data_IF_004156268489
#
_entry.id   IF_004156268489
#
_cell.length_a   1.000
_cell.length_b   1.000
_cell.length_c   1.000
_cell.angle_alpha   90.00
_cell.angle_beta   90.00
_cell.angle_gamma   90.00
#
_symmetry.space_group_name_H-M   'P 1'
#
loop_
_entity.id
_entity.type
_entity.pdbx_description
1 polymer ?
#
# COMPACT_ATOMS: atom_id res chain seq x y z
N UNK A 1 25.62 -0.19 8.94
CA UNK A 1 24.59 -0.95 8.04
C UNK A 1 24.02 -0.75 7.06
N UNK A 2 24.49 -0.32 5.78
CA UNK A 2 24.21 0.44 4.35
C UNK A 2 23.38 -0.34 3.80
N UNK A 3 23.44 -1.69 3.41
CA UNK A 3 22.91 -2.84 2.50
C UNK A 3 21.34 -2.20 2.24
N UNK A 4 21.12 -2.79 3.73
CA UNK A 4 19.43 -2.87 3.30
C UNK A 4 18.45 -1.35 3.02
N UNK A 5 19.55 -0.47 3.29
CA UNK A 5 18.29 0.88 2.76
C UNK A 5 18.75 0.73 1.48
N UNK A 6 19.83 0.81 0.63
CA UNK A 6 20.26 0.74 -0.56
C UNK A 6 19.46 -0.34 -1.36
N UNK A 7 18.81 -1.97 -0.81
CA UNK A 7 18.25 -2.11 -1.12
C UNK A 7 16.77 -2.25 -1.25
N UNK A 8 15.81 -1.26 -0.42
CA UNK A 8 14.80 -1.53 -0.42
C UNK A 8 14.55 -0.10 -1.38
N UNK A 9 15.31 0.88 -1.47
CA UNK A 9 14.87 2.05 -2.41
C UNK A 9 15.66 1.87 -3.79
N UNK A 10 16.37 0.75 -4.26
CA UNK A 10 16.30 0.23 -5.19
C UNK A 10 15.66 -0.60 -5.47
N UNK A 11 14.79 -1.69 -4.58
CA UNK A 11 13.49 -2.48 -5.16
C UNK A 11 12.18 -1.62 -5.35
N UNK A 12 12.06 -0.19 -4.77
CA UNK A 12 10.90 0.63 -4.66
C UNK A 12 10.89 1.03 -5.92
N UNK A 13 12.06 1.80 -6.41
CA UNK A 13 12.57 2.54 -7.83
C UNK A 13 12.81 1.36 -8.78
N UNK A 14 12.98 -0.06 -8.91
CA UNK A 14 12.76 -0.86 -9.69
C UNK A 14 11.34 -1.26 -9.92
N UNK A 15 10.06 -0.81 -8.33
CA UNK A 15 8.87 -1.62 -8.80
C UNK A 15 8.36 -0.49 -9.31
N UNK A 16 8.37 0.91 -8.96
CA UNK A 16 8.18 2.26 -9.80
C UNK A 16 8.76 2.50 -10.44
N UNK A 17 9.81 2.30 -11.54
CA UNK A 17 10.46 1.94 -12.87
C UNK A 17 9.77 0.62 -13.34
N UNK A 18 9.34 -0.35 -13.22
CA UNK A 18 8.55 -1.56 -13.95
C UNK A 18 7.22 -0.76 -14.16
N UNK A 19 6.63 -0.23 -12.93
CA UNK A 19 5.37 0.15 -12.98
C UNK A 19 5.02 1.48 -13.92
N UNK A 20 6.38 2.65 -13.98
CA UNK A 20 6.31 3.28 -14.96
C UNK A 20 6.47 2.92 -16.25
N UNK A 21 7.49 1.89 -16.63
CA UNK A 21 8.16 1.19 -17.75
C UNK A 21 6.33 0.57 -18.39
N UNK A 22 6.01 -0.12 -17.66
CA UNK A 22 4.55 -0.47 -17.82
C UNK A 22 3.60 0.65 -18.54
N UNK A 23 3.62 1.72 -17.62
CA UNK A 23 2.85 2.73 -17.73
C UNK A 23 2.93 3.82 -18.67
N UNK A 24 4.50 3.94 -19.11
CA UNK A 24 4.81 4.69 -20.52
C UNK A 24 4.46 3.96 -21.79
N UNK A 25 4.71 1.91 -21.60
CA UNK A 25 4.04 1.28 -22.65
C UNK A 25 2.26 1.98 -22.73
N UNK A 26 1.75 2.44 -21.79
CA UNK A 26 0.37 3.68 -22.07
C UNK A 26 0.68 4.47 -22.91
N UNK A 27 1.51 5.21 -23.03
CA UNK A 27 1.37 6.29 -23.87
C UNK A 27 2.14 5.86 -25.69
N UNK A 28 2.43 4.71 -25.73
CA UNK A 28 2.90 4.22 -26.70
C UNK A 28 1.61 3.19 -27.28
N UNK A 29 1.02 2.79 -26.24
CA UNK A 29 -0.38 2.24 -27.04
C UNK A 29 -1.58 3.17 -26.97
N UNK A 30 -1.58 4.15 -26.30
CA UNK A 30 -2.46 5.74 -26.44
C UNK A 30 -2.03 6.14 -28.30
N UNK A 31 -0.60 5.80 -28.03
CA UNK A 31 -0.25 6.68 -29.68
C UNK A 31 -0.81 5.60 -30.80
N UNK A 32 -0.72 4.43 -30.79
CA UNK A 32 -1.34 3.41 -31.55
C UNK A 32 -2.65 2.83 -31.90
N UNK A 33 -3.59 3.27 -30.89
CA UNK A 33 -4.75 3.39 -31.06
C UNK A 33 -5.49 4.72 -31.40
N UNK A 34 -4.84 5.71 -31.39
CA UNK A 34 -5.22 7.35 -31.25
C UNK A 34 -4.62 7.50 -33.01
N UNK A 35 -3.60 6.85 -33.42
CA UNK A 35 -3.08 6.65 -34.85
C UNK A 35 -4.11 5.99 -35.83
N UNK A 36 -5.11 5.16 -35.02
CA UNK A 36 -5.85 4.54 -36.27
C UNK A 36 -5.78 3.10 -36.99
N UNK A 37 -4.36 2.53 -36.14
CA UNK A 37 -3.77 1.56 -36.76
C UNK A 37 -4.89 0.33 -36.74
N UNK A 38 -5.67 0.10 -35.85
CA UNK A 38 -6.66 -0.75 -35.42
C UNK A 38 -8.10 -0.68 -36.97
N UNK A 39 -7.87 0.59 -37.32
CA UNK A 39 -8.88 0.81 -38.43
C UNK A 39 -8.40 0.89 -39.63
N UNK A 40 -6.95 1.12 -39.63
CA UNK A 40 -6.72 1.00 -41.42
C UNK A 40 -5.80 -0.17 -42.10
N UNK A 41 -4.93 -0.75 -40.69
CA UNK A 41 -4.26 -1.79 -40.99
C UNK A 41 -4.34 -3.14 -40.59
N UNK A 42 -5.48 -3.32 -39.88
CA UNK A 42 -6.20 -4.76 -39.38
C UNK A 42 -5.61 -5.26 -38.34
N UNK A 43 -4.18 -5.14 -38.46
CA UNK A 43 -2.95 -6.27 -38.02
C UNK A 43 -2.80 -5.72 -36.69
N UNK A 44 -3.37 -4.42 -36.27
CA UNK A 44 -2.76 -3.79 -34.99
C UNK A 44 -3.75 -4.71 -33.90
N UNK A 45 -4.62 -5.15 -34.02
CA UNK A 45 -5.77 -5.53 -33.08
C UNK A 45 -5.52 -6.84 -32.37
N UNK A 46 -4.74 -7.61 -32.61
CA UNK A 46 -4.51 -8.93 -31.94
C UNK A 46 -3.25 -8.23 -30.82
N UNK A 47 -2.14 -7.40 -31.36
CA UNK A 47 -1.11 -6.88 -30.67
C UNK A 47 -2.14 -6.16 -29.20
N UNK A 48 -3.12 -5.30 -29.71
CA UNK A 48 -3.36 -4.30 -28.59
C UNK A 48 -4.43 -5.43 -28.22
N UNK A 49 -5.20 -6.09 -27.94
CA UNK A 49 -6.02 -7.31 -27.09
C UNK A 49 -4.63 -8.13 -26.08
N UNK A 50 -3.67 -8.54 -26.72
CA UNK A 50 -2.61 -9.25 -25.63
C UNK A 50 -1.79 -8.04 -25.21
N UNK A 51 -2.10 -7.43 -25.31
CA UNK A 51 -1.29 -6.08 -24.26
C UNK A 51 -2.18 -5.86 -23.06
N UNK A 52 -3.67 -5.47 -23.43
CA UNK A 52 -4.56 -5.02 -22.53
C UNK A 52 -5.28 -6.27 -21.79
N UNK A 53 -5.63 -7.61 -22.34
CA UNK A 53 -5.61 -8.70 -21.57
C UNK A 53 -5.09 -8.74 -20.87
N UNK A 54 -3.55 -9.34 -21.18
CA UNK A 54 -3.10 -9.91 -20.10
C UNK A 54 -1.45 -9.53 -19.77
N UNK A 55 -0.53 -8.43 -20.43
CA UNK A 55 0.41 -8.17 -19.91
C UNK A 55 0.40 -7.09 -19.30
N UNK A 56 -0.69 -6.02 -19.53
CA UNK A 56 -0.85 -4.96 -18.40
C UNK A 56 -1.17 -5.52 -16.91
N UNK A 57 -2.18 -6.64 -16.90
CA UNK A 57 -3.19 -6.92 -15.65
C UNK A 57 -1.41 -7.45 -15.09
N UNK A 58 -1.11 -8.55 -15.33
CA UNK A 58 0.15 -9.05 -15.44
C UNK A 58 1.45 -8.13 -14.61
N UNK A 59 1.77 -7.02 -15.13
CA UNK A 59 2.44 -5.98 -14.97
C UNK A 59 2.07 -5.42 -13.59
N UNK A 60 0.42 -5.04 -13.17
CA UNK A 60 0.16 -4.71 -11.97
C UNK A 60 0.49 -5.97 -10.89
N UNK A 61 0.24 -6.66 -11.37
CA UNK A 61 0.49 -8.06 -10.00
C UNK A 61 1.81 -8.32 -9.64
N UNK A 62 2.32 -8.04 -10.66
CA UNK A 62 3.98 -8.45 -10.64
C UNK A 62 4.69 -7.40 -9.74
N UNK A 63 4.31 -5.68 -9.97
CA UNK A 63 4.57 -4.66 -9.24
C UNK A 63 3.88 -4.76 -7.97
N UNK A 64 2.98 -5.08 -8.11
CA UNK A 64 2.22 -5.72 -6.23
C UNK A 64 3.11 -6.29 -5.40
N UNK A 65 2.89 -7.68 -6.29
CA UNK A 65 3.81 -8.93 -5.48
C UNK A 65 4.78 -8.55 -5.33
N UNK A 66 5.76 -7.73 -6.07
CA UNK A 66 7.41 -6.97 -5.18
C UNK A 66 7.01 -5.83 -4.05
N UNK A 67 6.33 -5.20 -4.01
CA UNK A 67 5.97 -4.01 -3.28
C UNK A 67 5.12 -5.30 -1.94
N UNK A 68 4.89 -5.56 -2.14
CA UNK A 68 4.28 -7.17 -0.67
C UNK A 68 5.46 -7.74 -0.33
N UNK A 69 6.42 -8.38 -1.10
CA UNK A 69 7.21 -8.93 -0.69
C UNK A 69 8.78 -7.74 0.32
N UNK A 70 8.67 -7.22 -0.98
CA UNK A 70 9.74 -5.80 -0.51
C UNK A 70 9.21 -5.63 0.94
N UNK A 71 7.90 -4.99 1.39
CA UNK A 71 7.53 -4.90 2.76
C UNK A 71 7.62 -6.07 3.84
N UNK A 72 7.57 -7.01 3.52
CA UNK A 72 7.69 -8.08 4.05
C UNK A 72 9.28 -8.48 4.70
N UNK A 73 9.90 -8.73 3.90
CA UNK A 73 11.55 -8.00 4.27
C UNK A 73 11.91 -6.82 5.16
N UNK A 74 11.23 -5.86 4.99
CA UNK A 74 11.40 -4.73 5.82
C UNK A 74 11.13 -5.09 6.63
N UNK A 75 9.66 -5.26 7.12
CA UNK A 75 9.14 -5.42 8.28
C UNK A 75 10.31 -6.61 9.27
N UNK A 76 10.28 -7.66 8.45
CA UNK A 76 11.52 -8.57 9.06
C UNK A 76 12.79 -8.11 9.98
N UNK A 77 13.68 -7.46 8.92
CA UNK A 77 14.37 -6.31 8.86
C UNK A 77 14.64 -5.12 9.83
N UNK A 78 13.34 -4.62 10.14
CA UNK A 78 13.14 -4.14 11.18
C UNK A 78 12.92 -4.70 12.75
N UNK A 79 13.08 -6.07 12.99
CA UNK A 79 12.52 -6.89 13.41
C UNK A 79 11.07 -6.54 14.54
N UNK A 80 10.37 -6.48 13.66
CA UNK A 80 8.80 -5.78 13.86
C UNK A 80 7.83 -7.21 14.11
N UNK A 81 7.20 -7.49 14.77
CA UNK A 81 6.35 -8.37 14.89
C UNK A 81 5.60 -9.00 13.77
N UNK A 82 5.77 -10.21 13.80
CA UNK A 82 5.10 -11.20 12.39
C UNK A 82 3.47 -10.80 11.97
N UNK A 83 2.86 -10.47 13.27
CA UNK A 83 1.05 -9.77 12.88
C UNK A 83 1.78 -8.21 12.10
N UNK A 84 2.28 -7.64 12.07
CA UNK A 84 2.50 -6.02 11.26
C UNK A 84 2.78 -6.82 9.43
N UNK A 85 3.10 -8.07 9.64
CA UNK A 85 2.98 -8.71 7.99
C UNK A 85 2.02 -9.17 7.36
N UNK A 86 1.44 -9.80 8.36
CA UNK A 86 -0.66 -10.01 8.39
C UNK A 86 -1.13 -8.93 7.78
N UNK A 87 -1.00 -8.29 8.40
CA UNK A 87 -1.94 -6.77 8.58
C UNK A 87 -1.80 -6.15 7.20
N UNK A 88 -0.44 -6.05 7.12
CA UNK A 88 0.17 -5.63 5.75
C UNK A 88 -0.38 -6.64 4.61
N UNK A 89 -0.61 -7.78 4.51
CA UNK A 89 -1.19 -8.62 3.76
C UNK A 89 -2.49 -8.36 3.47
N UNK A 90 -2.88 -8.46 4.92
CA UNK A 90 -5.03 -7.72 4.47
C UNK A 90 -4.91 -6.60 3.77
N UNK A 91 -4.82 -5.41 3.96
CA UNK A 91 -4.11 -4.34 3.49
C UNK A 91 -4.36 -4.74 1.80
N UNK A 92 -2.97 -5.25 1.68
CA UNK A 92 -2.50 -5.74 0.20
C UNK A 92 -4.05 -6.09 -0.94
N UNK A 93 -3.92 -7.54 0.26
CA UNK A 93 -4.95 -8.33 -0.71
C UNK A 93 -6.39 -7.39 -0.88
N UNK A 94 -6.77 -6.28 0.10
CA UNK A 94 -8.06 -5.94 0.38
C UNK A 94 -8.09 -4.47 -1.01
N UNK A 95 -6.65 -4.17 -1.03
CA UNK A 95 -6.91 -3.08 -2.28
C UNK A 95 -5.99 -3.55 -3.62
N UNK A 96 -5.62 -4.35 -3.38
CA UNK A 96 -5.65 -5.36 -5.45
C UNK A 96 -6.42 -4.84 -6.44
N UNK A 97 -7.55 -4.71 -6.14
CA UNK A 97 -8.57 -4.23 -7.15
C UNK A 97 -8.19 -3.26 -7.97
N UNK A 98 -8.16 -1.90 -6.42
CA UNK A 98 -7.89 -0.90 -7.10
C UNK A 98 -7.15 -0.59 -8.08
N UNK A 99 -5.73 -0.90 -8.21
CA UNK A 99 -4.71 -0.62 -8.79
C UNK A 99 -5.08 -1.32 -10.33
N UNK A 100 -6.07 -2.19 -10.17
CA UNK A 100 -6.14 -2.58 -11.75
C UNK A 100 -7.94 -1.57 -12.25
N UNK A 101 -8.34 -0.95 -10.97
CA UNK A 101 -9.40 -0.08 -11.85
C UNK A 101 -8.44 1.23 -12.19
N UNK A 102 -7.69 1.65 -11.58
CA UNK A 102 -6.49 2.73 -12.70
C UNK A 102 -6.09 2.56 -13.60
N UNK A 103 -5.81 1.43 -13.93
CA UNK A 103 -5.64 1.34 -15.47
C UNK A 103 -6.25 0.76 -16.22
N UNK A 104 -8.21 0.71 -15.67
CA UNK A 104 -8.76 1.60 -16.76
C UNK A 104 -8.99 3.06 -17.06
N UNK A 105 -8.62 3.51 -15.98
CA UNK A 105 -8.57 4.90 -15.81
C UNK A 105 -7.96 5.42 -16.60
N UNK A 106 -6.48 4.69 -16.91
CA UNK A 106 -5.63 5.63 -18.25
C UNK A 106 -6.23 5.31 -19.14
N UNK A 107 -7.18 4.66 -19.37
CA UNK A 107 -7.98 4.35 -21.52
C UNK A 107 -9.03 5.37 -21.09
N UNK A 108 -9.15 6.52 -20.32
CA UNK A 108 -9.88 7.68 -20.81
C UNK A 108 -11.34 7.34 -20.83
N UNK A 109 -11.61 6.43 -19.31
CA UNK A 109 -12.76 5.99 -19.45
C UNK A 109 -13.97 6.26 -18.09
N UNK A 110 -12.93 6.60 -16.70
CA UNK A 110 -12.86 7.16 -15.46
C UNK A 110 -12.63 8.56 -15.30
N UNK A 111 -14.01 8.89 -15.05
CA UNK A 111 -13.46 10.25 -14.46
C UNK A 111 -12.98 9.97 -12.85
N UNK A 112 -12.01 11.33 -12.85
CA UNK A 112 -11.11 11.77 -11.71
C UNK A 112 -12.18 10.89 -10.41
N UNK A 113 -13.00 11.63 -10.37
CA UNK A 113 -14.10 11.42 -9.22
C UNK A 113 -14.40 10.43 -9.06
N UNK A 114 -14.53 9.66 -10.01
CA UNK A 114 -15.17 8.50 -9.59
C UNK A 114 -13.94 7.58 -9.11
N UNK A 115 -12.41 7.87 -9.33
CA UNK A 115 -11.37 7.36 -8.90
C UNK A 115 -11.15 7.68 -7.20
N UNK A 116 -11.62 8.56 -6.75
CA UNK A 116 -11.52 9.05 -5.31
C UNK A 116 -12.79 8.61 -4.76
N UNK A 117 -13.66 8.02 -5.14
CA UNK A 117 -15.06 7.51 -4.50
C UNK A 117 -15.05 6.11 -4.46
N UNK A 118 -13.71 5.41 -5.62
CA UNK A 118 -13.76 4.11 -5.08
C UNK A 118 -12.22 3.64 -4.61
N UNK A 119 -11.79 4.75 -4.11
CA UNK A 119 -10.13 4.72 -2.87
C UNK A 119 -11.06 3.80 -1.71
N UNK A 120 -10.11 2.85 -1.74
CA UNK A 120 -10.66 2.01 -1.00
C UNK A 120 -9.62 2.32 0.49
N UNK A 121 -10.20 2.59 1.76
CA UNK A 121 -9.70 3.02 3.31
C UNK A 121 -8.63 2.32 3.25
N UNK A 122 -8.49 0.61 3.35
CA UNK A 122 -7.49 -0.01 3.68
C UNK A 122 -6.20 0.34 2.89
N UNK A 123 -6.58 0.76 1.18
CA UNK A 123 -5.62 1.12 0.71
C UNK A 123 -4.58 2.35 1.42
N UNK A 124 -5.54 2.86 1.76
CA UNK A 124 -4.82 4.53 2.62
C UNK A 124 -3.80 3.77 3.53
N UNK A 125 -4.51 2.81 4.62
CA UNK A 125 -3.55 2.56 5.51
C UNK A 125 -2.28 1.51 4.98
N UNK A 126 -2.80 1.07 3.93
CA UNK A 126 -1.55 0.36 3.43
C UNK A 126 -0.01 1.39 3.00
N UNK A 127 -0.98 2.63 2.28
CA UNK A 127 0.65 3.73 1.77
C UNK A 127 0.83 3.99 2.36
N UNK A 128 0.16 4.57 3.74
CA UNK A 128 0.77 5.51 4.94
C UNK A 128 1.68 4.26 6.14
N UNK A 129 1.55 3.11 5.95
CA UNK A 129 2.63 2.08 6.61
C UNK A 129 3.70 1.84 5.81
N UNK A 130 3.66 1.52 4.52
CA UNK A 130 4.66 1.35 3.51
C UNK A 130 5.74 2.63 3.55
N UNK A 131 5.40 3.70 3.47
CA UNK A 131 5.63 4.97 3.51
C UNK A 131 6.26 5.20 5.06
N UNK A 132 5.68 4.49 5.99
CA UNK A 132 6.99 5.00 7.28
C UNK A 132 7.37 3.65 7.75
N UNK A 133 7.57 2.54 7.31
CA UNK A 133 8.57 1.29 6.62
C UNK A 133 9.65 2.23 6.10
N UNK A 134 9.11 2.89 5.34
CA UNK A 134 10.82 3.56 4.50
C UNK A 134 11.51 4.39 4.81
N UNK A 135 10.81 4.73 6.39
CA UNK A 135 11.65 5.87 7.09
C UNK A 135 13.17 5.46 7.77
N UNK A 136 14.19 5.81 7.70
CA UNK A 136 15.83 5.66 8.13
C UNK A 136 15.80 5.63 9.37
N UNK A 137 15.18 4.55 10.25
CA UNK A 137 15.36 3.77 11.83
C UNK A 137 16.44 3.80 12.31
N UNK A 138 17.20 3.33 11.07
CA UNK A 138 18.53 3.02 11.40
C UNK A 138 19.81 3.82 11.84
N UNK A 139 19.77 5.20 10.72
CA UNK A 139 20.65 6.46 11.06
C UNK A 139 20.16 7.26 12.37
N UNK A 140 19.02 7.04 12.75
CA UNK A 140 18.27 7.68 14.08
C UNK A 140 18.50 7.19 16.01
N UNK A 141 18.85 5.75 15.14
CA UNK A 141 19.04 4.87 16.35
C UNK A 141 17.25 4.76 17.43
N UNK A 142 16.88 5.16 16.49
CA UNK A 142 14.74 5.26 16.73
C UNK A 142 14.74 3.82 16.44
N UNK A 143 14.01 3.72 17.47
CA UNK A 143 13.04 2.08 17.62
C UNK A 143 11.66 2.45 16.83
N UNK A 144 11.46 1.47 15.85
CA UNK A 144 10.21 1.43 14.96
C UNK A 144 8.67 1.35 16.22
N UNK A 145 7.74 2.21 15.78
CA UNK A 145 6.73 2.60 16.61
C UNK A 145 7.34 3.01 17.58
N UNK A 146 8.35 3.56 17.61
CA UNK A 146 8.45 4.67 19.02
C UNK A 146 8.59 3.87 20.26
N UNK A 147 9.30 4.52 21.60
CA UNK A 147 9.18 3.67 22.90
C UNK A 147 8.46 3.71 23.81
N UNK A 148 7.31 4.89 23.39
CA UNK A 148 5.95 5.04 24.13
C UNK A 148 4.94 3.82 24.40
N UNK A 149 4.87 2.99 25.18
CA UNK A 149 3.83 1.72 25.09
C UNK A 149 2.39 2.31 25.20
N UNK A 150 1.94 3.19 25.19
CA UNK A 150 0.56 3.70 24.86
C UNK A 150 0.55 4.11 23.32
N UNK A 151 1.58 4.99 22.68
CA UNK A 151 1.37 5.52 21.20
C UNK A 151 1.41 3.81 20.54
N UNK A 152 2.28 2.74 20.87
CA UNK A 152 2.40 1.85 20.02
C UNK A 152 0.99 1.26 19.99
N UNK A 153 0.37 1.26 21.02
CA UNK A 153 -1.05 0.66 21.41
C UNK A 153 -1.89 1.14 20.78
N UNK A 154 -1.93 2.45 20.50
CA UNK A 154 -3.28 3.27 19.59
C UNK A 154 -2.82 2.60 17.88
N UNK A 155 -1.34 2.57 17.46
CA UNK A 155 -1.18 2.71 16.29
C UNK A 155 -1.15 0.98 15.89
N UNK A 156 -1.33 -0.12 16.94
CA UNK A 156 -1.82 -1.22 16.78
C UNK A 156 -3.38 -1.56 16.79
N UNK A 157 -4.09 -0.96 17.69
CA UNK A 157 -5.33 -0.92 17.56
C UNK A 157 -6.17 -0.13 16.63
N UNK A 158 -5.62 1.03 15.66
CA UNK A 158 -6.21 1.49 14.92
C UNK A 158 -5.59 0.75 13.70
N UNK A 159 -4.46 0.01 13.08
CA UNK A 159 -4.07 -0.90 12.31
C UNK A 159 -4.71 -2.33 12.63
N UNK A 160 -5.41 -3.05 13.54
CA UNK A 160 -5.93 -3.91 13.66
C UNK A 160 -7.82 -3.27 13.07
N UNK A 161 -7.91 -2.72 13.75
CA UNK A 161 -9.61 -2.19 12.86
C UNK A 161 -9.22 -1.96 11.40
N UNK A 162 -8.43 -0.88 10.96
CA UNK A 162 -7.89 -0.94 9.63
C UNK A 162 -8.17 -2.02 8.79
N UNK A 163 -7.48 -3.47 9.68
CA UNK A 163 -7.34 -4.92 8.96
C UNK A 163 -9.33 -5.25 8.96
N UNK A 164 -9.51 -5.44 10.09
CA UNK A 164 -10.82 -5.67 10.51
C UNK A 164 -12.12 -5.30 9.37
N UNK A 165 -11.85 -4.22 9.09
CA UNK A 165 -12.26 -3.17 8.07
C UNK A 165 -12.39 -3.76 6.94
N UNK A 166 -11.08 -3.61 6.20
CA UNK A 166 -10.39 -4.34 4.85
C UNK A 166 -11.02 -5.70 4.69
N UNK A 167 -11.50 -6.44 5.87
CA UNK A 167 -12.15 -7.77 6.05
C UNK A 167 -13.47 -8.11 5.63
N UNK A 168 -13.93 -7.28 6.24
CA UNK A 168 -15.54 -7.08 5.87
C UNK A 168 -15.78 -6.48 4.72
N UNK A 169 -14.88 -5.86 4.02
CA UNK A 169 -15.26 -4.41 2.96
C UNK A 169 -14.51 -5.39 1.79
N UNK A 170 -13.78 -6.43 2.05
CA UNK A 170 -13.28 -7.17 0.39
C UNK A 170 -14.07 -8.55 0.68
N UNK A 171 -14.46 -8.39 -1.17
CA UNK A 171 -15.40 -10.02 -1.24
C UNK A 171 -14.00 -11.08 -1.30
N UNK A 172 -12.92 -10.57 -1.91
CA UNK A 172 -11.43 -11.56 -2.13
C UNK A 172 -11.43 -12.03 -0.95
N UNK A 173 -11.60 -12.09 0.57
CA UNK A 173 -11.66 -13.02 1.88
C UNK A 173 -12.81 -13.58 2.13
N UNK A 174 -13.42 -13.45 1.56
CA UNK A 174 -14.91 -14.74 1.35
C UNK A 174 -14.37 -15.84 0.21
N UNK A 175 -13.83 -15.23 -0.65
CA UNK A 175 -13.90 -16.11 -1.74
C UNK A 175 -12.19 -17.25 -2.08
N UNK A 176 -11.38 -16.42 -2.00
CA UNK A 176 -9.86 -17.15 -1.14
C UNK A 176 -9.77 -18.22 -0.47
N UNK A 177 -10.47 -18.35 0.50
CA UNK A 177 -10.08 -19.80 1.63
C UNK A 177 -10.79 -20.60 1.00
N UNK A 178 -12.31 -20.55 0.78
CA UNK A 178 -13.00 -21.71 -0.13
C UNK A 178 -12.69 -21.87 -1.35
N UNK A 179 -12.11 -21.45 -2.39
CA UNK A 179 -11.07 -21.78 -3.25
C UNK A 179 -10.06 -22.23 -3.22
N UNK A 180 -9.27 -22.39 -2.11
CA UNK A 180 -7.90 -22.82 -1.88
C UNK A 180 -7.99 -24.13 -0.51
N UNK A 181 -9.49 -24.23 0.14
CA UNK A 181 -9.75 -25.52 0.42
C UNK A 181 -10.53 -26.20 -0.46
N UNK A 182 -11.48 -26.16 -1.45
CA UNK A 182 -12.59 -26.55 -2.34
C UNK A 182 -13.70 -26.67 -1.50
N UNK A 183 -13.95 -25.86 -0.55
CA UNK A 183 -15.01 -25.85 0.29
C UNK A 183 -16.28 -24.57 0.14
N UNK A 184 -17.38 -24.88 -0.51
CA UNK A 184 -17.81 -23.60 -1.26
C UNK A 184 -18.73 -23.50 0.15
N UNK A 185 -18.94 -24.06 0.60
CA UNK A 185 -19.53 -23.68 2.31
C UNK A 185 -18.78 -22.25 3.08
N UNK A 186 -17.07 -22.37 3.28
CA UNK A 186 -16.35 -22.01 3.87
C UNK A 186 -17.02 -20.21 3.33
N UNK A 187 -17.02 -20.31 2.22
CA UNK A 187 -16.95 -19.00 1.15
C UNK A 187 -18.40 -18.70 1.62
N UNK A 188 -19.50 -19.42 1.38
CA UNK A 188 -20.95 -18.73 2.02
C UNK A 188 -20.81 -18.36 4.09
N UNK A 189 -20.24 -18.92 4.61
CA UNK A 189 -20.21 -18.87 5.92
C UNK A 189 -19.27 -17.42 6.39
N UNK A 190 -18.04 -17.03 5.69
CA UNK A 190 -17.23 -15.93 5.59
C UNK A 190 -17.93 -14.67 4.93
N UNK A 191 -18.65 -15.04 3.56
CA UNK A 191 -19.56 -13.66 3.36
C UNK A 191 -20.95 -13.85 4.24
N UNK A 192 -21.47 -14.26 4.88
CA UNK A 192 -22.95 -14.02 5.71
C UNK A 192 -21.87 -13.76 6.85
N UNK A 193 -21.47 -13.46 7.59
CA UNK A 193 -20.53 -12.79 8.18
C UNK A 193 -19.96 -11.24 8.46
N UNK A 194 -19.21 -10.74 6.85
CA UNK A 194 -19.31 -9.56 6.52
C UNK A 194 -20.23 -8.42 6.86
N UNK A 195 -21.53 -8.71 6.24
CA UNK A 195 -21.76 -7.84 6.65
C UNK A 195 -22.43 -7.33 8.02
N UNK A 196 -22.52 -8.41 9.20
CA UNK A 196 -22.77 -7.84 10.63
C UNK A 196 -21.02 -7.36 11.12
N UNK A 197 -19.98 -8.40 10.63
CA UNK A 197 -18.47 -6.95 10.73
C UNK A 197 -18.73 -5.95 10.54
N UNK A 198 -19.19 -5.56 9.27
CA UNK A 198 -19.27 -4.09 8.59
C UNK A 198 -20.27 -3.26 9.60
N UNK A 199 -20.92 -3.39 10.06
CA UNK A 199 -22.31 -2.55 11.07
C UNK A 199 -21.72 -2.78 12.24
N UNK A 200 -21.02 -3.42 12.65
CA UNK A 200 -20.13 -2.97 14.25
C UNK A 200 -19.10 -2.19 13.94
N UNK A 201 -18.17 -2.42 12.77
CA UNK A 201 -17.34 -1.29 13.14
C UNK A 201 -17.69 -0.20 12.17
N UNK A 202 -18.75 0.36 11.70
CA UNK A 202 -19.62 1.34 10.67
C UNK A 202 -19.96 2.43 12.10
N UNK A 203 -20.18 1.64 13.71
CA UNK A 203 -20.99 2.00 14.80
C UNK A 203 -22.39 2.71 14.16
N UNK A 204 -22.65 2.74 13.23
CA UNK A 204 -24.12 3.33 12.93
C UNK A 204 -23.59 4.74 12.46
N UNK A 205 -22.63 5.34 12.16
CA UNK A 205 -21.68 6.56 11.12
C UNK A 205 -22.15 6.28 9.89
N UNK A 206 -21.85 7.47 9.29
CA UNK A 206 -21.97 7.21 7.47
C UNK A 206 -20.72 6.92 7.59
N UNK A 207 -20.88 5.77 5.99
CA UNK A 207 -20.49 4.51 6.09
C UNK A 207 -18.32 4.46 5.67
N UNK A 208 -17.67 5.97 5.59
CA UNK A 208 -16.68 5.84 6.10
C UNK A 208 -15.76 7.17 6.51
N UNK A 209 -17.08 8.09 7.34
CA UNK A 209 -16.41 8.74 8.26
C UNK A 209 -15.60 8.46 9.66
N UNK A 210 -15.52 7.44 9.78
CA UNK A 210 -15.58 7.05 11.23
C UNK A 210 -14.03 5.94 11.02
N UNK A 211 -14.14 5.17 9.62
CA UNK A 211 -12.65 4.69 9.28
C UNK A 211 -11.77 5.70 9.02
N UNK A 212 -11.99 7.17 8.25
CA UNK A 212 -11.10 8.34 8.14
C UNK A 212 -10.76 8.95 9.78
N UNK A 213 -11.16 8.77 10.02
CA UNK A 213 -11.29 9.24 11.46
C UNK A 213 -9.60 8.36 12.58
N UNK A 214 -10.03 6.79 12.53
CA UNK A 214 -9.08 6.31 12.82
C UNK A 214 -7.94 5.95 11.90
N UNK A 215 -8.18 5.73 10.42
CA UNK A 215 -6.81 6.97 9.58
C UNK A 215 -6.01 8.20 9.94
N UNK A 216 -6.97 8.90 10.39
CA UNK A 216 -6.26 10.19 10.80
C UNK A 216 -4.98 10.12 12.28
N UNK A 217 -5.98 9.03 13.01
CA UNK A 217 -5.05 8.79 14.65
C UNK A 217 -4.12 8.02 14.26
N UNK A 218 -4.28 6.75 13.00
CA UNK A 218 -3.12 5.90 12.80
C UNK A 218 -2.27 6.64 12.20
N UNK A 219 -2.20 7.63 10.90
CA UNK A 219 -0.99 8.69 10.48
C UNK A 219 -0.33 9.24 11.45
N UNK A 220 -0.97 9.96 12.40
CA UNK A 220 -0.87 11.27 13.30
C UNK A 220 0.22 10.23 14.48
N UNK A 221 -0.32 9.08 15.01
CA UNK A 221 0.28 8.06 15.93
C UNK A 221 1.54 7.69 14.66
N UNK A 222 1.97 7.38 13.66
CA UNK A 222 3.03 7.10 12.98
C UNK A 222 4.04 8.29 12.92
N UNK A 223 3.55 9.46 12.32
CA UNK A 223 4.21 10.58 12.35
C UNK A 223 4.76 10.95 14.03
N UNK A 224 3.80 10.94 14.98
CA UNK A 224 4.44 10.76 16.71
C UNK A 224 5.47 10.45 16.97
N UNK A 225 5.42 9.02 15.97
CA UNK A 225 6.70 7.60 16.40
C UNK A 225 7.88 8.27 15.82
N UNK A 226 7.66 8.98 15.44
CA UNK A 226 9.32 9.52 14.38
C UNK A 226 10.14 10.63 15.14
N UNK A 227 8.63 11.10 15.77
CA UNK A 227 9.31 12.47 16.57
C UNK A 227 10.78 11.98 17.62
N UNK A 228 11.62 12.59 18.01
CA UNK A 228 12.45 12.15 18.56
C UNK A 228 12.13 12.22 20.21
N UNK A 229 12.36 11.33 20.44
CA UNK A 229 11.93 10.74 22.43
C UNK A 229 12.43 11.75 23.22
N UNK A 230 14.10 12.26 22.80
CA UNK A 230 14.30 13.21 23.18
C UNK A 230 14.17 14.35 23.35
N UNK A 231 13.58 15.47 23.34
CA UNK A 231 13.55 16.92 23.21
C UNK A 231 15.00 17.53 23.93
N UNK A 232 15.71 16.76 24.52
CA UNK A 232 17.17 17.01 25.06
C UNK A 232 18.26 16.77 23.66
N UNK A 233 18.07 15.68 22.96
CA UNK A 233 18.34 15.19 21.62
C UNK A 233 17.99 16.06 20.36
N UNK A 234 17.25 16.64 20.53
CA UNK A 234 16.24 17.85 19.30
C UNK A 234 17.34 18.88 19.55
N UNK A 235 17.39 19.53 21.15
CA UNK A 235 18.01 20.02 21.46
C UNK A 235 19.77 20.36 20.97
N UNK A 236 20.05 19.53 21.47
CA UNK A 236 21.42 18.94 20.58
C UNK A 236 21.90 19.06 19.73
N UNK A 237 21.09 18.51 18.67
CA UNK A 237 20.79 18.52 17.09
C UNK A 237 20.52 19.66 16.77
N UNK A 238 19.94 20.68 17.12
CA UNK A 238 19.56 22.32 17.11
C UNK A 238 20.69 23.08 17.22
N UNK A 239 21.15 23.23 17.89
CA UNK A 239 22.63 23.66 19.48
C UNK A 239 23.76 22.95 18.15
N UNK A 240 24.47 21.96 17.76
CA UNK A 240 25.61 21.85 17.07
C UNK A 240 25.09 22.26 15.57
N UNK A 241 26.37 23.48 15.49
CA UNK A 241 26.16 24.39 14.33
C UNK A 241 27.10 23.16 13.39
N UNK A 242 26.76 23.28 11.87
CA UNK A 242 26.94 22.73 10.97
C UNK A 242 28.00 22.74 10.74
N UNK A 243 29.17 22.05 11.17
CA UNK A 243 30.28 21.57 11.62
C UNK A 243 30.79 20.87 10.40
N UNK A 244 30.91 20.96 9.15
CA UNK A 244 31.40 20.32 7.81
C UNK A 244 32.79 19.81 8.15
N UNK A 245 32.71 17.89 8.23
CA UNK A 245 33.62 17.69 8.51
C UNK A 245 34.32 17.38 7.77
N UNK A 246 35.75 17.87 7.44
CA UNK A 246 36.67 18.33 6.63
C UNK A 246 37.44 19.55 6.59
N UNK A 247 38.28 19.69 7.35
CA UNK A 247 39.53 19.97 7.40
C UNK A 247 40.31 20.50 8.78
N UNK A 248 41.09 19.32 8.02
CA UNK A 248 42.63 19.55 9.72
C UNK A 248 43.59 20.03 8.86
N UNK A 249 44.31 20.74 9.38
CA UNK A 249 45.66 21.62 9.04
C UNK A 249 46.75 20.65 8.71
#
# INVERSE_FOLDING_TARGET
MFAGRYLWWMLIAIAIFLFFTMCFDYVTWLTVVSSGCTRIAGSCGPIVVTMTGSMKPSGVYLAGGIILVVTLARIHYLSMSWMWGVIAAIWFVASAPFPLLLANGWTGQLKPEAVLDGLPVAFLFFVAFCAYIGWSFEESGARPLGGWRLLRATISVAAVYGALLALSEAPAFATIPGRMLGEVRLTTSIAALQPGLHDLLTLGMDRDTFAYIVLAVFVAGLALSLLPQNLEELKARLIQPFMLRGSRP
#
